data_IF_118507562174
#
_entry.id   IF_118507562174
#
_cell.length_a   1.000
_cell.length_b   1.000
_cell.length_c   1.000
_cell.angle_alpha   90.00
_cell.angle_beta   90.00
_cell.angle_gamma   90.00
#
_symmetry.space_group_name_H-M   'P 1'
#
loop_
_entity.id
_entity.type
_entity.pdbx_description
1 polymer ?
#
# COMPACT_ATOMS: atom_id res chain seq x y z
N UNK A 1 7.23 18.58 61.73
CA UNK A 1 7.10 17.54 60.78
C UNK A 1 7.27 18.40 59.40
N UNK A 2 8.22 18.45 58.56
CA UNK A 2 8.52 18.71 57.70
C UNK A 2 8.41 17.61 56.07
N UNK A 3 6.66 17.82 55.59
CA UNK A 3 6.32 17.13 54.57
C UNK A 3 7.46 17.46 53.86
N UNK A 4 8.01 17.07 52.59
CA UNK A 4 8.56 16.59 52.10
C UNK A 4 8.22 15.97 50.61
N UNK A 5 7.37 17.27 49.70
CA UNK A 5 6.49 16.78 48.59
C UNK A 5 7.79 16.51 47.79
N UNK A 6 8.13 15.33 46.92
CA UNK A 6 8.55 14.84 45.63
C UNK A 6 7.85 15.55 44.59
N UNK A 7 8.02 16.31 43.69
CA UNK A 7 8.14 16.50 42.48
C UNK A 7 7.49 14.75 41.34
N UNK A 8 6.58 14.68 41.17
CA UNK A 8 6.24 13.86 39.76
C UNK A 8 6.83 14.10 39.04
N UNK A 9 7.74 13.89 38.18
CA UNK A 9 8.11 13.89 36.91
C UNK A 9 7.51 13.34 36.40
N UNK A 10 6.31 13.48 35.64
CA UNK A 10 6.11 13.11 34.22
C UNK A 10 6.77 12.64 33.08
N UNK A 11 7.22 11.42 33.18
CA UNK A 11 7.64 10.84 31.53
C UNK A 11 7.07 11.50 30.81
N UNK A 12 7.71 12.61 29.77
CA UNK A 12 7.55 13.04 28.49
C UNK A 12 7.75 11.76 27.83
N UNK A 13 6.44 10.93 27.65
CA UNK A 13 6.91 9.78 26.56
C UNK A 13 7.24 10.36 25.71
N UNK A 14 8.45 10.35 25.07
CA UNK A 14 8.96 10.29 23.92
C UNK A 14 8.29 9.50 22.50
N UNK A 15 8.34 10.86 21.77
CA UNK A 15 7.45 10.36 20.49
C UNK A 15 8.53 10.00 19.88
N UNK A 16 8.90 8.86 19.92
CA UNK A 16 9.60 8.17 18.43
C UNK A 16 9.12 8.57 17.73
N UNK A 17 9.74 10.00 17.26
CA UNK A 17 9.47 9.95 15.24
C UNK A 17 10.51 8.88 14.89
N UNK A 18 9.95 7.80 14.64
CA UNK A 18 11.24 6.82 13.35
C UNK A 18 11.39 7.07 12.70
N UNK A 19 12.16 8.22 12.61
CA UNK A 19 13.12 8.76 11.49
C UNK A 19 13.84 7.44 11.09
N UNK A 20 14.17 6.68 9.82
CA UNK A 20 15.24 5.62 9.04
C UNK A 20 16.58 6.36 10.11
N UNK A 21 17.15 5.61 10.32
CA UNK A 21 18.55 5.80 10.54
C UNK A 21 19.19 6.33 9.45
N UNK A 22 19.72 7.40 9.09
CA UNK A 22 20.42 8.27 8.07
C UNK A 22 21.21 6.95 7.21
N UNK A 23 20.33 6.03 6.09
CA UNK A 23 21.27 4.93 5.35
C UNK A 23 22.04 6.21 4.45
N UNK A 24 23.18 6.15 4.90
CA UNK A 24 24.28 6.66 3.88
C UNK A 24 23.98 6.24 2.60
N UNK A 25 23.63 5.80 1.62
CA UNK A 25 23.21 5.38 0.44
C UNK A 25 23.91 6.39 -1.01
N UNK A 26 24.87 6.87 -0.70
CA UNK A 26 25.51 7.49 -2.28
C UNK A 26 25.30 6.57 -3.19
N UNK A 27 24.84 5.37 -3.26
CA UNK A 27 24.56 5.05 -4.97
C UNK A 27 23.20 4.72 -5.12
N UNK A 28 22.98 5.32 -6.30
CA UNK A 28 21.64 5.53 -6.96
C UNK A 28 21.64 4.13 -7.30
N UNK A 29 21.24 3.44 -7.08
CA UNK A 29 21.24 1.76 -8.02
C UNK A 29 19.57 2.13 -8.60
N UNK A 30 19.42 2.52 -9.90
CA UNK A 30 17.99 1.91 -10.02
C UNK A 30 16.98 0.79 -10.00
N UNK A 31 15.82 1.60 -9.13
CA UNK A 31 15.49 0.57 -8.39
C UNK A 31 14.83 -0.03 -9.56
N UNK A 32 14.72 -1.87 -9.36
CA UNK A 32 14.23 -2.56 -10.51
C UNK A 32 12.94 -2.55 -10.55
N UNK A 33 12.17 -2.78 -11.46
CA UNK A 33 10.70 -2.63 -11.38
C UNK A 33 10.09 -4.23 -10.44
N UNK A 34 9.48 -3.98 -9.67
CA UNK A 34 9.08 -5.23 -9.22
C UNK A 34 7.64 -5.74 -10.20
N UNK A 35 8.08 -6.71 -10.51
CA UNK A 35 6.99 -7.47 -11.57
C UNK A 35 7.81 -6.89 -13.39
N UNK A 36 7.47 -7.88 -13.62
CA UNK A 36 7.83 -7.94 -15.41
C UNK A 36 6.56 -7.31 -16.25
N UNK A 37 5.52 -7.20 -15.37
CA UNK A 37 4.39 -6.62 -16.46
C UNK A 37 3.66 -7.13 -17.91
N UNK A 38 3.88 -8.45 -18.12
CA UNK A 38 3.42 -9.18 -19.31
C UNK A 38 1.48 -9.08 -19.90
N UNK A 39 0.78 -8.52 -18.19
CA UNK A 39 -0.79 -8.15 -18.74
C UNK A 39 -1.25 -7.09 -18.25
N UNK A 40 -2.52 -6.53 -18.43
CA UNK A 40 -3.10 -5.23 -18.23
C UNK A 40 -4.13 -5.68 -16.97
N UNK A 41 -4.24 -4.94 -15.79
CA UNK A 41 -5.47 -4.79 -14.96
C UNK A 41 -5.97 -3.92 -14.49
N UNK A 42 -7.10 -3.48 -14.22
CA UNK A 42 -7.81 -2.71 -13.59
C UNK A 42 -8.03 -2.74 -12.32
N UNK A 43 -7.54 -3.51 -11.39
CA UNK A 43 -8.20 -4.19 -10.53
C UNK A 43 -6.84 -3.62 -9.72
N UNK A 44 -5.62 -4.10 -9.48
CA UNK A 44 -4.52 -3.33 -8.84
C UNK A 44 -3.71 -2.24 -9.61
N UNK A 45 -3.26 -1.45 -9.02
CA UNK A 45 -3.42 -1.23 -7.31
C UNK A 45 -4.51 -0.66 -6.73
N UNK A 46 -5.70 -0.02 -7.64
CA UNK A 46 -6.86 0.12 -6.80
C UNK A 46 -7.52 0.19 -8.13
N UNK A 47 -9.00 0.12 -8.26
CA UNK A 47 -10.28 0.07 -8.89
C UNK A 47 -11.01 1.32 -9.25
N UNK A 48 -10.58 1.84 -9.50
CA UNK A 48 -11.00 3.58 -10.08
C UNK A 48 -12.35 3.33 -10.39
N UNK A 49 -13.47 2.61 -11.22
CA UNK A 49 -13.69 2.04 -11.56
C UNK A 49 -15.13 2.14 -10.75
N UNK A 50 -14.87 1.78 -9.21
CA UNK A 50 -15.66 1.63 -8.45
C UNK A 50 -15.71 2.45 -7.63
N UNK A 51 -16.82 2.89 -6.86
CA UNK A 51 -16.57 3.74 -5.89
C UNK A 51 -16.00 3.69 -4.68
N UNK A 52 -15.69 1.82 -4.37
CA UNK A 52 -15.07 1.93 -3.38
C UNK A 52 -14.03 0.69 -3.81
N UNK A 53 -12.79 0.42 -3.09
CA UNK A 53 -11.86 -0.67 -3.22
C UNK A 53 -10.89 -0.84 -2.13
N UNK A 54 -11.04 -1.85 -2.06
CA UNK A 54 -9.72 -2.42 -0.40
C UNK A 54 -8.82 -3.54 -1.79
N UNK A 55 -7.49 -3.28 -1.77
CA UNK A 55 -6.38 -3.90 -2.30
C UNK A 55 -5.06 -4.10 -1.17
N UNK A 56 -4.73 -5.51 -1.60
CA UNK A 56 -3.81 -5.84 0.05
C UNK A 56 -2.85 -6.74 -1.47
N UNK A 57 -1.70 -6.46 -1.04
CA UNK A 57 -0.48 -7.00 -1.98
C UNK A 57 0.88 -6.97 -1.06
N UNK A 58 1.24 -8.26 -1.00
CA UNK A 58 3.28 -8.59 -0.50
C UNK A 58 3.94 -8.10 -1.90
N UNK A 59 4.93 -7.43 -1.81
CA UNK A 59 6.15 -7.51 -2.00
C UNK A 59 7.42 -7.78 -1.86
N UNK A 60 7.85 -8.86 -2.27
CA UNK A 60 8.68 -9.86 -1.68
C UNK A 60 10.24 -8.98 -1.38
N UNK A 61 10.61 -9.63 -0.57
CA UNK A 61 12.34 -9.34 0.25
C UNK A 61 13.10 -8.88 -1.26
N UNK A 62 13.38 -10.37 -1.64
CA UNK A 62 14.66 -10.46 -3.22
C UNK A 62 14.44 -9.35 -3.93
N UNK A 63 12.91 -8.78 -4.14
CA UNK A 63 12.93 -7.49 -4.90
C UNK A 63 13.15 -6.12 -4.47
N UNK A 64 13.12 -5.96 -3.19
CA UNK A 64 13.43 -5.11 -2.29
C UNK A 64 14.79 -4.80 -2.56
N UNK A 65 15.69 -5.42 -2.34
CA UNK A 65 17.06 -5.51 -1.62
C UNK A 65 17.33 -4.83 -0.16
N UNK A 66 18.25 -4.05 -0.02
CA UNK A 66 19.03 -3.60 1.20
C UNK A 66 18.34 -2.70 1.85
N UNK A 67 18.36 -2.69 2.91
CA UNK A 67 17.20 -1.42 4.25
C UNK A 67 17.54 -0.19 3.44
N UNK A 68 16.63 0.57 3.53
CA UNK A 68 15.95 2.23 2.59
C UNK A 68 15.13 2.85 3.52
N UNK A 69 14.72 3.95 3.03
CA UNK A 69 13.83 4.81 3.40
C UNK A 69 12.86 4.88 2.06
N UNK A 70 11.51 4.74 2.04
CA UNK A 70 10.84 4.65 0.72
C UNK A 70 10.16 5.69 0.94
N UNK A 71 9.95 7.03 -0.02
CA UNK A 71 9.27 8.51 -0.07
C UNK A 71 8.32 8.22 -1.08
N UNK A 72 8.02 7.51 -1.96
CA UNK A 72 7.13 7.02 -2.58
C UNK A 72 6.78 5.79 -3.81
N UNK A 73 5.88 5.72 -4.42
CA UNK A 73 5.43 4.73 -5.08
C UNK A 73 5.42 4.73 -6.45
N UNK A 74 5.70 4.48 -7.30
CA UNK A 74 5.24 4.59 -8.59
C UNK A 74 4.58 3.27 -9.19
N UNK A 75 3.53 3.45 -10.13
CA UNK A 75 2.65 2.24 -10.56
C UNK A 75 2.98 2.53 -12.38
N UNK A 76 3.80 1.20 -12.60
CA UNK A 76 3.43 1.33 -14.66
C UNK A 76 2.03 1.14 -15.20
N UNK A 77 1.79 1.89 -15.94
CA UNK A 77 1.06 2.24 -16.93
C UNK A 77 0.65 1.42 -18.21
N UNK A 78 -0.50 0.58 -18.58
CA UNK A 78 -0.87 0.22 -19.79
C UNK A 78 -0.76 0.97 -21.10
N UNK A 79 -1.69 2.53 -20.68
CA UNK A 79 -1.72 3.30 -21.64
C UNK A 79 -2.69 2.90 -22.59
N UNK A 80 -3.90 2.84 -21.82
CA UNK A 80 -5.41 3.03 -22.76
C UNK A 80 -5.34 4.08 -23.54
N UNK A 81 -5.39 4.23 -24.93
CA UNK A 81 -5.56 5.21 -25.68
C UNK A 81 -6.41 6.40 -25.33
N UNK A 82 -7.90 6.07 -24.65
CA UNK A 82 -8.85 6.64 -24.17
C UNK A 82 -8.97 6.75 -22.47
N UNK A 83 -7.82 6.71 -21.98
CA UNK A 83 -7.93 6.97 -20.50
C UNK A 83 -7.42 8.40 -20.25
N UNK A 84 -8.12 8.93 -19.58
CA UNK A 84 -8.16 10.92 -19.41
C UNK A 84 -7.31 10.96 -17.92
N UNK A 85 -7.15 12.22 -17.30
CA UNK A 85 -6.19 12.59 -15.80
C UNK A 85 -8.07 12.47 -15.20
N UNK A 86 -7.81 11.64 -14.15
CA UNK A 86 -8.96 11.70 -12.83
C UNK A 86 -8.00 11.48 -11.74
N UNK A 87 -8.66 12.65 -10.33
CA UNK A 87 -8.38 12.31 -9.13
C UNK A 87 -9.47 11.64 -8.49
N UNK A 88 -8.22 10.70 -7.53
CA UNK A 88 -9.80 9.52 -6.47
C UNK A 88 -9.14 10.29 -5.60
N UNK A 89 -10.24 10.56 -4.18
CA UNK A 89 -10.15 11.48 -3.23
C UNK A 89 -10.52 10.53 -1.91
N UNK A 90 -10.10 10.79 -0.81
CA UNK A 90 -9.96 9.46 0.23
C UNK A 90 -9.39 8.24 -0.18
N UNK A 91 -8.28 8.03 -0.16
CA UNK A 91 -7.22 7.32 -0.41
C UNK A 91 -6.52 6.97 0.66
N UNK A 92 -6.27 6.17 1.28
CA UNK A 92 -5.42 5.54 2.51
C UNK A 92 -4.11 4.37 1.57
N UNK A 93 -3.19 4.81 2.45
CA UNK A 93 -1.84 3.72 2.16
C UNK A 93 -1.61 3.38 3.14
N UNK A 94 -1.49 1.86 3.29
CA UNK A 94 -0.05 1.63 4.66
C UNK A 94 0.68 0.34 3.90
N UNK A 95 1.67 0.99 4.97
CA UNK A 95 2.94 -0.34 4.66
C UNK A 95 3.49 -0.76 5.69
N UNK A 96 3.82 -1.97 5.92
CA UNK A 96 4.06 -2.71 7.20
C UNK A 96 5.19 -3.70 6.76
N UNK A 97 5.72 -4.39 7.83
CA UNK A 97 6.67 -5.68 7.02
C UNK A 97 6.58 -6.69 7.65
N UNK A 98 6.33 -7.71 6.90
CA UNK A 98 5.84 -9.17 7.23
C UNK A 98 6.58 -10.39 7.05
N UNK A 99 6.57 -11.30 7.90
CA UNK A 99 7.27 -12.52 7.29
C UNK A 99 6.62 -13.91 6.42
N UNK A 100 5.49 -12.89 6.42
CA UNK A 100 4.91 -13.85 5.52
C UNK A 100 5.20 -13.95 4.18
N UNK A 101 4.85 -14.67 3.38
CA UNK A 101 5.23 -15.04 1.76
C UNK A 101 3.89 -15.29 1.07
N UNK A 102 2.91 -15.50 1.42
CA UNK A 102 1.61 -15.35 0.57
C UNK A 102 0.19 -14.73 1.73
N UNK A 103 -0.63 -14.01 0.86
CA UNK A 103 -1.78 -13.31 1.49
C UNK A 103 -2.75 -14.83 2.34
N UNK A 104 -3.49 -14.54 3.09
CA UNK A 104 -4.42 -15.72 3.65
C UNK A 104 -5.25 -16.24 2.40
N UNK A 105 -5.23 -17.63 2.45
CA UNK A 105 -6.13 -18.15 1.87
C UNK A 105 -8.03 -17.61 2.31
N UNK A 106 -8.95 -18.16 1.02
CA UNK A 106 -10.48 -17.69 1.31
C UNK A 106 -10.46 -15.77 1.57
N UNK A 107 -11.65 -15.45 2.60
CA UNK A 107 -11.95 -14.35 2.23
C UNK A 107 -11.49 -13.90 3.87
N UNK A 108 -11.00 -12.76 3.45
CA UNK A 108 -10.19 -11.89 5.36
C UNK A 108 -10.65 -10.60 5.46
N UNK A 109 -10.94 -9.71 6.63
CA UNK A 109 -11.22 -8.73 6.55
C UNK A 109 -10.01 -7.60 7.28
N UNK A 110 -9.55 -6.85 6.79
CA UNK A 110 -9.03 -5.70 7.49
C UNK A 110 -9.36 -5.27 8.14
N UNK A 111 -10.27 -5.73 9.64
CA UNK A 111 -10.76 -5.01 10.48
C UNK A 111 -11.16 -5.75 11.71
N UNK A 112 -11.44 -4.57 12.92
CA UNK A 112 -12.33 -5.19 13.78
C UNK A 112 -13.59 -5.54 13.66
N UNK A 113 -14.48 -4.56 12.97
CA UNK A 113 -15.96 -4.90 13.19
C UNK A 113 -16.10 -4.20 11.93
N UNK A 114 -17.18 -4.59 11.96
CA UNK A 114 -18.30 -3.55 10.40
C UNK A 114 -18.30 -1.86 10.07
N UNK A 115 -17.89 -1.66 11.59
CA UNK A 115 -17.79 -0.02 11.69
C UNK A 115 -16.61 0.72 11.94
N UNK A 116 -15.92 -0.26 11.62
CA UNK A 116 -14.17 0.09 11.58
C UNK A 116 -13.73 1.13 10.74
N UNK A 117 -13.98 2.55 10.56
CA UNK A 117 -13.48 3.84 9.89
C UNK A 117 -12.40 3.11 8.57
N UNK A 118 -12.75 3.91 7.90
CA UNK A 118 -12.10 3.15 6.08
C UNK A 118 -10.66 3.57 7.00
N UNK A 119 -10.06 4.91 7.21
CA UNK A 119 -8.77 5.06 7.39
C UNK A 119 -7.43 4.33 8.96
N UNK A 120 -8.82 3.18 9.41
CA UNK A 120 -8.59 2.79 10.60
C UNK A 120 -7.96 1.25 10.18
N UNK A 121 -8.66 0.98 8.81
CA UNK A 121 -8.50 -0.75 8.20
C UNK A 121 -7.15 -0.76 8.14
N UNK A 122 -6.46 -1.91 8.29
CA UNK A 122 -5.24 -2.50 9.26
C UNK A 122 -4.87 -4.02 8.56
N UNK A 123 -4.00 -4.63 8.42
CA UNK A 123 -3.57 -6.04 8.06
C UNK A 123 -3.83 -6.76 9.40
N UNK A 124 -3.25 -5.61 10.42
CA UNK A 124 -3.13 -6.02 11.55
C UNK A 124 -4.06 -7.16 12.32
N UNK A 125 -5.61 -6.80 11.75
CA UNK A 125 -6.93 -7.20 12.57
C UNK A 125 -7.12 -8.15 11.67
N UNK A 126 -6.33 -9.21 10.51
CA UNK A 126 -6.11 -10.54 9.89
C UNK A 126 -5.73 -11.07 10.76
N UNK A 127 -6.41 -12.51 11.22
CA UNK A 127 -6.03 -13.61 12.31
C UNK A 127 -5.00 -14.65 11.57
N UNK A 128 -4.06 -14.60 12.10
CA UNK A 128 -2.92 -15.47 11.26
C UNK A 128 -1.67 -14.68 10.33
N UNK A 129 -2.19 -13.46 10.64
CA UNK A 129 -1.40 -13.15 9.51
C UNK A 129 -0.21 -11.70 10.33
N UNK A 130 0.68 -12.64 10.15
CA UNK A 130 1.99 -12.07 11.14
C UNK A 130 2.56 -10.28 10.40
N UNK A 131 2.42 -8.74 10.84
CA UNK A 131 2.64 -7.72 10.67
C UNK A 131 3.28 -6.81 11.71
N UNK A 132 4.41 -6.26 11.17
CA UNK A 132 5.32 -5.51 12.62
C UNK A 132 4.82 -3.81 11.39
N UNK A 133 5.37 -3.26 12.44
CA UNK A 133 5.59 -1.54 11.71
C UNK A 133 4.57 -1.13 10.67
N UNK A 134 2.96 -1.20 11.22
CA UNK A 134 2.41 -0.88 10.28
C UNK A 134 2.28 0.54 10.06
N UNK A 135 2.01 1.72 9.58
CA UNK A 135 2.31 2.75 8.97
C UNK A 135 1.28 2.81 7.94
N UNK A 136 0.67 4.46 8.22
CA UNK A 136 -0.29 5.34 7.31
C UNK A 136 1.20 6.00 6.26
N UNK A 137 1.26 5.81 5.01
CA UNK A 137 2.15 6.26 4.37
C UNK A 137 1.27 7.61 3.93
N UNK A 138 0.48 7.56 3.03
CA UNK A 138 -0.58 8.41 2.30
C UNK A 138 -2.03 8.36 2.79
N UNK A 139 -2.21 9.90 2.93
CA UNK A 139 -3.71 10.10 2.73
C UNK A 139 -4.67 10.95 2.23
N UNK A 140 -5.44 11.23 1.61
CA UNK A 140 -5.83 12.28 0.90
C UNK A 140 -6.72 11.86 -0.44
N UNK A 141 -5.53 12.44 -1.48
CA UNK A 141 -6.25 12.33 -3.14
C UNK A 141 -4.47 11.66 -3.79
N UNK A 142 -5.15 10.81 -4.64
CA UNK A 142 -4.22 10.31 -5.49
C UNK A 142 -4.75 11.20 -7.35
N UNK A 143 -3.98 11.51 -7.63
CA UNK A 143 -4.35 12.15 -9.33
C UNK A 143 -3.38 11.13 -10.21
N UNK A 144 -3.89 10.23 -11.27
CA UNK A 144 -3.53 9.57 -12.09
C UNK A 144 -3.76 10.61 -13.78
N UNK A 145 -2.24 10.25 -14.52
CA UNK A 145 -2.51 10.72 -15.91
C UNK A 145 -2.22 9.92 -17.12
N UNK A 146 -3.47 9.40 -17.24
CA UNK A 146 -3.32 8.45 -18.11
C UNK A 146 -3.49 8.40 -19.52
N UNK A 147 -2.99 7.13 -20.07
CA UNK A 147 -3.38 7.50 -21.61
C UNK A 147 -1.72 7.37 -22.36
N UNK A 148 -0.51 7.38 -20.92
CA UNK A 148 0.71 7.07 -21.40
C UNK A 148 1.32 5.30 -21.45
N UNK A 149 1.64 4.52 -22.61
CA UNK A 149 1.88 3.42 -22.46
C UNK A 149 3.45 3.79 -21.57
N UNK A 150 3.62 2.64 -20.30
CA UNK A 150 4.69 2.36 -20.11
C UNK A 150 5.41 3.72 -19.17
N UNK A 151 4.46 5.18 -19.36
CA UNK A 151 4.78 5.77 -18.19
C UNK A 151 4.65 5.26 -16.47
N UNK A 152 4.74 5.90 -15.71
CA UNK A 152 4.68 5.99 -14.20
C UNK A 152 3.54 6.58 -13.42
N UNK A 153 2.51 6.37 -12.62
CA UNK A 153 1.45 7.10 -11.98
C UNK A 153 2.54 7.09 -10.48
N UNK A 154 3.01 8.18 -10.39
CA UNK A 154 3.23 8.39 -8.73
C UNK A 154 2.12 8.45 -7.94
N UNK A 155 2.69 8.28 -6.33
CA UNK A 155 1.94 8.15 -5.47
C UNK A 155 2.89 8.44 -4.37
N UNK A 156 2.99 9.97 -3.89
CA UNK A 156 4.06 10.50 -3.12
C UNK A 156 3.46 10.14 -1.48
N UNK A 157 3.85 9.42 -0.88
CA UNK A 157 3.83 9.66 0.53
C UNK A 157 3.99 11.02 1.53
N UNK A 158 2.89 11.26 1.78
CA UNK A 158 2.07 12.40 2.53
C UNK A 158 2.21 12.53 3.97
N UNK A 159 2.26 11.53 4.35
CA UNK A 159 1.72 11.01 5.93
C UNK A 159 2.90 10.66 6.96
N UNK A 160 3.75 9.45 6.39
CA UNK A 160 4.77 8.88 7.05
C UNK A 160 6.14 8.07 5.70
N UNK A 161 7.32 8.38 6.09
CA UNK A 161 7.87 8.15 5.04
C UNK A 161 8.40 6.46 5.52
N UNK A 162 8.50 5.31 4.98
CA UNK A 162 8.42 4.37 5.06
C UNK A 162 9.77 3.49 5.17
N UNK A 163 10.49 3.44 6.41
CA UNK A 163 11.62 2.66 6.37
C UNK A 163 11.91 1.11 6.61
N UNK A 164 11.93 0.55 5.31
CA UNK A 164 12.48 -0.89 4.87
C UNK A 164 13.37 -1.17 5.93
N UNK A 165 13.24 -2.51 6.44
CA UNK A 165 14.45 -2.94 7.31
C UNK A 165 15.31 -3.85 6.37
N UNK A 166 15.12 -4.49 4.98
CA UNK A 166 15.83 -4.89 4.21
C UNK A 166 15.77 -6.51 4.24
N UNK A 167 15.69 -6.88 5.03
CA UNK A 167 14.65 -8.56 5.63
C UNK A 167 13.96 -9.13 5.76
N UNK A 168 12.63 -8.22 5.32
CA UNK A 168 11.42 -8.74 5.63
C UNK A 168 10.67 -8.33 4.16
N UNK A 169 9.55 -8.83 3.35
CA UNK A 169 8.51 -9.06 2.84
C UNK A 169 7.73 -7.46 2.90
N UNK A 170 7.42 -6.49 2.16
CA UNK A 170 6.31 -5.29 2.39
C UNK A 170 5.31 -5.67 2.47
N UNK A 171 4.38 -5.75 3.07
CA UNK A 171 2.63 -5.73 2.99
C UNK A 171 2.25 -3.75 3.01
N UNK A 172 1.36 -3.90 1.50
CA UNK A 172 1.17 -2.73 1.37
C UNK A 172 -0.88 -2.88 1.53
N UNK A 173 -1.87 -2.47 2.18
CA UNK A 173 -3.07 -2.05 2.06
C UNK A 173 -3.19 -0.87 1.46
N UNK A 174 -3.89 -0.60 0.62
CA UNK A 174 -4.47 0.37 -0.23
C UNK A 174 -5.94 0.31 0.26
N UNK A 175 -6.96 1.47 0.45
CA UNK A 175 -7.89 1.58 0.58
C UNK A 175 -8.36 2.89 0.11
N UNK A 176 -9.35 2.69 -1.15
CA UNK A 176 -10.40 4.00 -1.82
C UNK A 176 -11.54 3.93 -1.31
N UNK A 177 -11.97 5.16 -0.41
CA UNK A 177 -12.96 5.33 0.13
C UNK A 177 -13.81 6.41 -0.70
N UNK A 178 -13.72 6.39 -2.17
CA UNK A 178 -13.52 7.62 -2.80
C UNK A 178 -14.89 8.02 -2.84
N UNK A 179 -16.00 7.03 -3.44
CA UNK A 179 -17.49 7.60 -3.57
C UNK A 179 -17.66 7.88 -4.90
N UNK A 180 -17.02 7.78 -5.75
CA UNK A 180 -16.71 8.27 -7.24
C UNK A 180 -16.01 6.94 -8.17
N UNK A 181 -16.23 7.52 -9.53
CA UNK A 181 -15.73 6.58 -10.58
C UNK A 181 -15.09 7.35 -11.91
N UNK A 182 -14.04 6.33 -12.53
CA UNK A 182 -13.54 7.18 -13.63
C UNK A 182 -14.02 5.85 -15.19
N UNK A 183 -15.27 6.09 -15.30
CA UNK A 183 -15.30 5.67 -16.73
C UNK A 183 -14.42 5.56 -18.07
N UNK A 184 -13.45 6.37 -17.86
CA UNK A 184 -12.01 6.71 -18.80
C UNK A 184 -10.71 6.33 -17.80
N UNK A 185 -10.65 5.27 -17.03
CA UNK A 185 -9.56 4.72 -16.03
C UNK A 185 -8.27 4.17 -16.98
N UNK A 186 -7.26 4.75 -16.28
CA UNK A 186 -5.60 4.15 -16.97
C UNK A 186 -6.25 2.62 -16.47
N UNK A 187 -5.33 1.54 -16.86
CA UNK A 187 -4.71 0.71 -16.31
C UNK A 187 -3.84 0.19 -16.16
N UNK A 188 -2.88 -0.47 -15.20
CA UNK A 188 -1.95 -1.10 -14.93
C UNK A 188 -1.07 -2.14 -15.77
N UNK A 189 -0.20 -1.64 -15.79
CA UNK A 189 0.79 -3.56 -15.43
C UNK A 189 0.90 -4.04 -14.50
N UNK A 190 0.54 -5.54 -14.93
CA UNK A 190 0.21 -6.33 -13.49
C UNK A 190 1.32 -7.94 -13.77
N UNK A 191 2.09 -8.07 -13.11
CA UNK A 191 2.14 -9.58 -13.12
C UNK A 191 1.01 -10.76 -12.66
N UNK A 192 1.23 -11.58 -13.72
CA UNK A 192 -0.11 -12.61 -13.49
C UNK A 192 0.13 -13.59 -12.97
N UNK A 193 1.24 -13.80 -12.56
CA UNK A 193 2.03 -14.85 -11.45
C UNK A 193 2.55 -16.00 -12.31
N UNK A 194 2.69 -15.55 -13.47
CA UNK A 194 3.65 -16.76 -14.57
C UNK A 194 5.01 -17.37 -14.55
N UNK A 195 5.24 -16.38 -13.12
CA UNK A 195 7.31 -17.03 -12.77
C UNK A 195 6.75 -16.92 -10.90
N UNK A 196 6.46 -15.55 -10.57
CA UNK A 196 6.57 -15.06 -8.97
C UNK A 196 5.57 -15.29 -8.14
N UNK A 197 4.83 -15.02 -8.61
CA UNK A 197 3.09 -14.05 -7.57
C UNK A 197 2.23 -14.91 -7.43
N UNK A 198 1.69 -16.63 -7.15
CA UNK A 198 1.02 -17.03 -6.97
C UNK A 198 0.48 -16.15 -5.25
N UNK A 199 -0.58 -15.84 -4.71
CA UNK A 199 -0.81 -15.46 -3.75
C UNK A 199 -0.35 -14.02 -3.07
N UNK A 200 0.15 -12.96 -3.73
CA UNK A 200 0.75 -12.57 -2.92
C UNK A 200 0.04 -10.71 -3.59
N UNK A 201 -1.47 -11.03 -3.92
CA UNK A 201 -2.50 -9.79 -4.43
C UNK A 201 -3.29 -10.32 -3.49
N UNK A 202 -4.60 -9.33 -3.50
CA UNK A 202 -5.90 -9.58 -2.86
C UNK A 202 -6.61 -8.21 -3.15
N UNK A 203 -7.86 -8.53 -3.85
CA UNK A 203 -8.72 -7.05 -4.03
C UNK A 203 -10.14 -7.51 -3.69
N UNK A 204 -10.58 -6.29 -3.38
CA UNK A 204 -12.45 -6.39 -3.53
C UNK A 204 -12.74 -4.73 -4.02
N UNK A 205 -13.82 -5.06 -4.49
CA UNK A 205 -14.65 -3.57 -4.77
C UNK A 205 -15.93 -3.68 -5.12
N UNK A 206 -16.36 -2.52 -4.68
CA UNK A 206 -18.05 -2.43 -4.58
C UNK A 206 -18.76 -0.47 -4.92
N UNK A 207 -19.30 -0.48 -5.73
CA UNK A 207 -19.94 0.51 -6.04
C UNK A 207 -21.17 1.10 -4.54
N UNK A 208 -21.60 0.27 -3.70
CA UNK A 208 -22.60 0.27 -2.80
C UNK A 208 -21.74 -0.01 -1.22
N UNK A 209 -21.08 -1.24 -1.09
CA UNK A 209 -20.63 -1.21 -0.27
C UNK A 209 -19.14 -0.79 0.29
N UNK A 210 -19.10 0.14 1.29
CA UNK A 210 -17.88 0.62 1.69
C UNK A 210 -16.80 -0.01 1.96
N UNK A 211 -15.05 -0.02 2.01
CA UNK A 211 -14.47 -0.56 2.36
C UNK A 211 -14.39 -1.19 3.61
N UNK A 212 -14.76 -0.86 4.79
CA UNK A 212 -14.83 -1.31 6.00
C UNK A 212 -15.91 -2.88 5.91
N UNK A 213 -16.57 -3.05 4.85
CA UNK A 213 -17.43 -3.99 4.60
C UNK A 213 -17.22 -4.95 3.60
N UNK A 214 -16.10 -4.65 2.85
CA UNK A 214 -15.43 -5.07 1.66
C UNK A 214 -14.34 -6.33 2.05
N UNK A 215 -14.63 -7.76 1.44
CA UNK A 215 -13.75 -9.12 2.00
C UNK A 215 -12.49 -9.19 1.28
N UNK A 216 -11.47 -9.04 1.70
CA UNK A 216 -10.39 -9.33 0.29
C UNK A 216 -10.39 -10.88 -0.09
N UNK A 217 -10.16 -10.92 -1.14
CA UNK A 217 -9.87 -12.28 -1.79
C UNK A 217 -8.77 -12.37 -2.36
N UNK A 218 -7.97 -13.59 -2.42
CA UNK A 218 -6.74 -13.84 -2.82
C UNK A 218 -7.05 -13.99 -4.03
N UNK A 219 -5.94 -13.25 -5.17
CA UNK A 219 -5.74 -13.13 -6.48
C UNK A 219 -4.47 -13.13 -6.87
N UNK A 220 -4.20 -13.68 -8.31
CA UNK A 220 -2.04 -13.70 -8.40
C UNK A 220 -1.97 -12.84 -9.65
N UNK A 221 -2.51 -11.79 -9.36
CA UNK A 221 -1.87 -9.96 -9.84
C UNK A 221 -1.36 -9.31 -8.77
N UNK A 222 -0.18 -8.69 -9.30
CA UNK A 222 0.54 -7.87 -8.56
C UNK A 222 1.55 -6.63 -9.41
N UNK A 223 0.91 -5.83 -8.93
CA UNK A 223 1.12 -4.35 -10.04
C UNK A 223 2.23 -4.19 -10.17
N UNK A 224 3.04 -3.80 -11.17
CA UNK A 224 4.28 -3.93 -11.85
C UNK A 224 4.41 -2.16 -10.68
N UNK A 225 5.58 -2.20 -9.66
CA UNK A 225 5.60 -1.19 -9.22
C UNK A 225 7.01 -0.66 -9.15
N UNK A 226 7.79 0.79 -9.46
CA UNK A 226 8.76 1.04 -8.93
C UNK A 226 8.69 2.11 -7.33
N UNK A 227 9.18 2.01 -6.17
CA UNK A 227 9.49 2.13 -5.52
C UNK A 227 10.45 3.55 -4.91
N UNK A 228 10.73 4.67 -4.84
CA UNK A 228 11.44 5.58 -4.62
C UNK A 228 11.96 6.31 -3.32
N UNK A 229 13.23 6.27 -3.14
CA UNK A 229 13.69 6.34 -2.06
C UNK A 229 14.51 8.37 -1.73
#
# INVERSE_FOLDING_TARGET
>A
LIMIVQPFSFLQGSSVSGGCAPIQNTNFDPVPDVGDGYSSSNEPPVNAYYNYSLNAFIIPQSQMGTAKQITSMSFKQYGRSNAGTYTMLNQYVKFGHTTETSLPSGTFYPRQSNSTPAADLSMSYVSGFNISDEILVMSGSWTVNGGNANSYSELTFNENNFCYNGTDNIIVLWISNWGGFASNREWFLVDDGSSFVTDLGAYSKSDTTTPSNLGLQRQSELPVIRMNY
#
